data_IF_698937010182
#
_entry.id   IF_698937010182
#
_cell.length_a   1.000
_cell.length_b   1.000
_cell.length_c   1.000
_cell.angle_alpha   90.00
_cell.angle_beta   90.00
_cell.angle_gamma   90.00
#
_symmetry.space_group_name_H-M   'P 1'
#
loop_
_entity.id
_entity.type
_entity.pdbx_description
1 polymer ?
#
# COMPACT_ATOMS: atom_id res chain seq x y z
N UNK A 1 -1.37 -2.71 11.76
CA UNK A 1 -1.79 -2.05 12.98
C UNK A 1 -1.71 -3.01 14.34
N UNK A 2 -1.50 -4.33 13.51
CA UNK A 2 -1.31 -5.46 14.45
C UNK A 2 -0.95 -5.23 15.67
N UNK A 3 0.58 -4.62 15.66
CA UNK A 3 1.16 -4.48 16.59
C UNK A 3 1.33 -2.95 17.45
N UNK A 4 0.07 -1.96 17.11
CA UNK A 4 0.23 -0.97 17.63
C UNK A 4 -1.13 -0.63 18.55
N UNK A 5 -1.38 0.05 19.48
CA UNK A 5 -2.48 0.18 20.13
C UNK A 5 -3.05 1.57 19.62
N UNK A 6 -4.49 1.40 19.56
CA UNK A 6 -5.22 2.36 19.04
C UNK A 6 -4.64 3.85 19.73
N UNK A 7 -4.47 4.33 20.38
CA UNK A 7 -3.26 5.29 21.50
C UNK A 7 -2.38 6.07 20.57
N UNK A 8 -1.56 4.89 20.32
CA UNK A 8 -0.77 4.98 19.45
C UNK A 8 -1.11 5.53 17.76
N UNK A 9 -2.06 4.52 17.57
CA UNK A 9 -2.10 5.04 15.65
C UNK A 9 -2.70 6.65 15.70
N UNK A 10 -3.60 6.89 17.03
CA UNK A 10 -4.38 8.33 17.31
C UNK A 10 -3.34 9.15 17.09
N UNK A 11 -2.66 8.94 18.09
CA UNK A 11 -1.18 10.24 18.55
C UNK A 11 -0.50 9.73 16.94
N UNK A 12 -0.18 9.64 16.75
CA UNK A 12 0.57 8.94 14.85
C UNK A 12 -0.43 10.27 13.85
N UNK A 13 -1.69 9.64 14.09
CA UNK A 13 -2.56 10.79 13.33
C UNK A 13 -2.55 12.19 13.21
N UNK A 14 -2.25 12.34 14.90
CA UNK A 14 -2.55 13.97 15.42
C UNK A 14 -1.12 14.26 14.92
N UNK A 15 0.10 13.83 14.81
CA UNK A 15 0.82 14.15 14.68
C UNK A 15 0.90 14.77 13.41
N UNK A 16 0.56 13.58 12.31
CA UNK A 16 0.40 14.07 10.84
C UNK A 16 -0.35 15.41 10.44
N UNK A 17 -1.31 15.21 11.38
CA UNK A 17 -2.48 16.64 10.76
C UNK A 17 -1.70 18.02 11.58
N UNK A 18 -0.91 17.78 12.70
CA UNK A 18 -0.40 18.77 13.44
C UNK A 18 0.84 19.89 11.78
N UNK A 19 1.73 18.72 11.59
CA UNK A 19 2.39 19.17 10.61
C UNK A 19 1.96 19.17 8.94
N UNK A 20 1.10 19.15 8.87
CA UNK A 20 0.61 19.10 7.66
C UNK A 20 1.04 20.29 6.48
N UNK A 21 0.80 21.61 7.59
CA UNK A 21 1.18 22.32 6.79
C UNK A 21 2.50 22.90 7.42
N UNK A 22 3.35 22.17 7.39
CA UNK A 22 4.96 22.79 7.06
C UNK A 22 5.48 22.39 6.39
N UNK A 23 6.42 23.11 5.63
CA UNK A 23 7.55 22.96 4.63
C UNK A 23 7.63 21.58 4.51
N UNK A 24 7.36 20.68 3.42
CA UNK A 24 7.90 19.11 3.44
C UNK A 24 6.63 18.21 4.06
N UNK A 25 5.94 18.40 5.28
CA UNK A 25 5.21 18.05 5.66
C UNK A 25 5.51 16.75 6.60
N UNK A 26 4.46 15.36 6.92
CA UNK A 26 5.06 14.22 7.38
C UNK A 26 4.91 13.09 6.29
N UNK A 27 5.52 12.04 6.30
CA UNK A 27 5.13 11.02 5.65
C UNK A 27 4.90 9.85 6.52
N UNK A 28 3.84 8.82 6.41
CA UNK A 28 3.43 8.12 6.86
C UNK A 28 3.32 6.61 5.79
N UNK A 29 4.27 5.50 6.15
CA UNK A 29 4.24 4.24 6.00
C UNK A 29 4.03 3.28 6.87
N UNK A 30 3.11 2.39 6.20
CA UNK A 30 2.78 1.12 7.05
C UNK A 30 2.39 -0.30 6.23
N UNK A 31 2.23 -1.40 6.40
CA UNK A 31 2.05 -2.54 6.15
C UNK A 31 -0.04 -2.38 5.93
N UNK A 32 -0.57 -2.87 4.98
CA UNK A 32 -1.84 -2.92 4.83
C UNK A 32 -2.40 -4.28 4.13
N UNK A 33 -3.08 -5.16 4.54
CA UNK A 33 -4.22 -6.32 4.06
C UNK A 33 -3.30 -7.45 3.49
N UNK A 34 -1.89 -7.63 3.72
CA UNK A 34 -0.89 -7.91 3.34
C UNK A 34 -1.37 -9.80 2.67
N UNK A 35 -1.90 -10.37 4.05
CA UNK A 35 -2.33 -11.57 4.11
C UNK A 35 -3.85 -12.08 4.13
N UNK A 36 -4.78 -12.89 4.86
CA UNK A 36 -5.78 -13.09 4.69
C UNK A 36 -5.66 -13.63 6.47
N UNK A 37 -4.71 -14.18 7.21
CA UNK A 37 -4.76 -14.25 8.26
C UNK A 37 -4.37 -12.97 9.20
N UNK A 38 -3.87 -12.15 8.74
CA UNK A 38 -3.58 -10.61 9.30
C UNK A 38 -5.04 -9.59 9.13
N UNK A 39 -5.62 -10.21 7.95
CA UNK A 39 -6.99 -9.25 7.61
C UNK A 39 -7.58 -9.77 8.98
N UNK A 40 -7.80 -11.10 9.00
CA UNK A 40 -8.76 -11.81 10.33
C UNK A 40 -8.23 -11.07 11.96
N UNK A 41 -7.05 -11.22 11.71
CA UNK A 41 -6.71 -10.64 13.28
C UNK A 41 -6.49 -9.03 13.49
N UNK A 42 -6.60 -8.18 12.39
CA UNK A 42 -7.08 -7.16 12.70
C UNK A 42 -8.32 -6.60 12.90
N UNK A 43 -9.37 -7.65 11.97
CA UNK A 43 -11.12 -7.59 12.65
C UNK A 43 -11.66 -8.09 13.84
N UNK A 44 -10.33 -8.84 14.98
CA UNK A 44 -10.84 -9.05 16.46
C UNK A 44 -9.97 -8.24 16.95
N UNK A 45 -9.09 -7.57 16.38
CA UNK A 45 -8.29 -6.59 17.77
C UNK A 45 -9.03 -5.14 17.28
N UNK A 46 -10.02 -4.65 16.50
CA UNK A 46 -10.89 -3.79 16.02
C UNK A 46 -11.68 -3.62 15.44
N UNK A 47 -12.57 -4.49 16.31
CA UNK A 47 -14.29 -5.22 16.05
C UNK A 47 -14.88 -3.79 15.42
N UNK A 48 -14.62 -2.49 15.43
CA UNK A 48 -15.65 -1.47 15.31
C UNK A 48 -15.03 -0.63 13.80
N UNK A 49 -14.25 -1.41 12.85
CA UNK A 49 -13.33 -0.94 12.19
C UNK A 49 -14.50 -1.66 10.80
N UNK A 50 -14.22 -1.50 9.78
CA UNK A 50 -15.06 -1.93 8.46
C UNK A 50 -14.08 -3.01 7.93
N UNK A 51 -12.61 -2.19 8.14
CA UNK A 51 -11.65 -3.09 7.36
C UNK A 51 -10.24 -2.72 7.79
N UNK A 52 -9.49 -3.41 7.15
CA UNK A 52 -8.03 -3.19 7.88
C UNK A 52 -7.47 -1.85 7.47
N UNK A 53 -7.69 -1.35 6.50
CA UNK A 53 -7.57 0.24 6.32
C UNK A 53 -8.54 0.96 6.60
N UNK A 54 -9.92 0.86 7.16
CA UNK A 54 -10.42 1.79 7.85
C UNK A 54 -9.76 1.82 9.40
N UNK A 55 -9.11 1.56 10.28
CA UNK A 55 -8.47 1.26 11.26
C UNK A 55 -7.46 2.58 11.10
N UNK A 56 -6.96 2.71 9.94
CA UNK A 56 -6.00 3.93 9.48
C UNK A 56 -6.53 4.79 9.54
N UNK A 57 -7.34 5.18 8.43
CA UNK A 57 -8.52 5.86 8.25
C UNK A 57 -9.17 6.82 9.33
N UNK A 58 -10.06 6.25 10.56
CA UNK A 58 -10.20 6.58 11.62
C UNK A 58 -9.65 7.35 12.53
N UNK A 59 -8.31 7.26 12.45
CA UNK A 59 -6.97 7.34 12.86
C UNK A 59 -6.39 8.53 12.18
N UNK A 60 -6.93 9.11 11.19
CA UNK A 60 -6.35 10.00 10.19
C UNK A 60 -5.30 9.73 9.56
N UNK A 61 -4.71 9.02 9.32
CA UNK A 61 -3.53 7.89 8.44
C UNK A 61 -3.74 8.48 7.29
N UNK A 62 -4.54 8.59 6.22
CA UNK A 62 -4.82 8.60 5.35
C UNK A 62 -4.67 9.88 4.65
N UNK A 63 -3.40 9.95 4.08
CA UNK A 63 -2.91 11.50 3.42
C UNK A 63 -2.52 11.17 1.89
N UNK A 64 -2.35 12.25 1.41
CA UNK A 64 -1.48 12.29 0.40
C UNK A 64 0.37 11.16 0.68
N UNK A 65 0.76 11.72 1.16
CA UNK A 65 1.62 11.10 1.56
C UNK A 65 1.86 9.63 2.70
N UNK A 66 1.21 8.94 2.64
CA UNK A 66 0.90 7.97 2.97
C UNK A 66 0.88 7.06 2.07
N UNK A 67 1.80 6.00 2.42
CA UNK A 67 2.43 4.80 1.55
C UNK A 67 2.09 3.43 2.42
N UNK A 68 1.17 2.79 1.59
CA UNK A 68 0.49 1.46 2.40
C UNK A 68 1.28 0.41 1.47
N UNK A 69 1.69 -0.45 2.11
CA UNK A 69 2.72 -1.43 1.58
C UNK A 69 1.28 -3.00 1.76
N UNK A 70 1.92 -3.49 -0.03
CA UNK A 70 1.11 -4.78 -0.24
C UNK A 70 -0.22 -4.41 -1.05
N UNK A 71 -1.23 -4.46 0.03
CA UNK A 71 -2.63 -3.90 -0.27
C UNK A 71 -3.73 -4.94 -0.95
N UNK A 72 -2.95 -6.51 -0.78
CA UNK A 72 -3.16 -7.37 -1.34
C UNK A 72 -5.07 -7.96 -1.63
N UNK A 73 -5.71 -7.88 -0.03
CA UNK A 73 -6.75 -8.08 0.30
C UNK A 73 -7.55 -6.82 0.74
N UNK A 74 -7.40 -6.04 -0.03
CA UNK A 74 -8.37 -4.86 0.29
C UNK A 74 -9.86 -4.97 -1.00
N UNK A 75 -10.43 -4.18 -0.24
CA UNK A 75 -11.77 -4.35 -1.03
C UNK A 75 -12.12 -3.35 -1.78
N UNK A 76 -13.03 -3.01 -2.70
CA UNK A 76 -13.41 -1.82 -3.63
C UNK A 76 -13.34 -0.19 -2.66
N UNK A 77 -14.00 -0.11 -1.85
CA UNK A 77 -14.35 0.26 -0.73
C UNK A 77 -13.09 0.90 -0.39
N UNK A 78 -12.47 0.25 -0.01
CA UNK A 78 -10.66 0.74 1.00
C UNK A 78 -9.90 1.08 -0.43
N UNK A 79 -10.10 0.78 -1.47
CA UNK A 79 -9.39 1.63 -3.33
C UNK A 79 -10.37 2.77 -2.92
N UNK A 80 -11.60 3.11 -3.31
CA UNK A 80 -12.18 4.27 -3.28
C UNK A 80 -11.54 5.36 -2.18
N UNK A 81 -11.70 4.73 -0.97
CA UNK A 81 -10.87 5.22 -0.07
C UNK A 81 -9.30 5.89 -0.12
N UNK A 82 -8.76 4.93 -0.51
CA UNK A 82 -7.34 5.47 -0.89
C UNK A 82 -7.18 6.74 -2.06
N UNK A 83 -7.84 6.44 -3.00
CA UNK A 83 -8.30 7.38 -4.13
C UNK A 83 -8.63 9.04 -4.03
N UNK A 84 -9.28 8.65 -3.09
CA UNK A 84 -10.34 10.13 -2.09
C UNK A 84 -8.86 10.93 -1.17
N UNK A 85 -7.89 9.93 -0.72
CA UNK A 85 -6.90 10.28 0.24
C UNK A 85 -5.74 10.52 -0.59
N UNK A 86 -5.48 10.69 -2.00
CA UNK A 86 -4.02 10.33 -2.29
C UNK A 86 -3.46 9.31 -2.31
N UNK A 87 -3.72 8.10 -0.99
CA UNK A 87 -2.59 7.71 -0.52
C UNK A 87 -1.93 6.69 -1.43
N UNK A 88 -1.17 6.07 -1.45
CA UNK A 88 -0.31 5.47 -2.24
C UNK A 88 -0.02 3.60 -1.79
N UNK A 89 -0.30 2.93 -2.87
CA UNK A 89 0.48 1.45 -2.14
C UNK A 89 1.56 1.36 -2.97
N UNK A 90 2.70 0.73 -1.68
CA UNK A 90 3.91 0.19 -2.57
C UNK A 90 3.29 -0.96 -2.63
N UNK A 91 3.76 -1.31 -4.00
CA UNK A 91 3.48 -2.74 -4.89
C UNK A 91 4.88 -3.84 -4.65
N UNK A 92 4.57 -4.81 -3.50
CA UNK A 92 5.87 -5.67 -3.22
C UNK A 92 5.87 -7.13 -3.72
N UNK A 93 5.73 -7.16 -5.15
CA UNK A 93 5.46 -8.69 -5.83
C UNK A 93 6.41 -9.63 -5.23
N UNK A 94 7.70 -9.45 -5.12
CA UNK A 94 8.43 -10.47 -4.65
C UNK A 94 8.41 -10.66 -3.32
N UNK A 95 8.42 -10.13 -2.53
CA UNK A 95 7.82 -10.47 -1.05
C UNK A 95 6.71 -11.25 -0.95
N UNK A 96 5.46 -10.75 -1.91
CA UNK A 96 4.57 -11.06 -1.79
C UNK A 96 4.35 -12.77 -2.52
N UNK A 97 5.38 -12.76 -3.55
CA UNK A 97 5.34 -14.31 -3.57
C UNK A 97 5.82 -14.97 -2.77
N UNK A 98 6.88 -14.48 -2.24
CA UNK A 98 8.14 -15.49 -1.57
C UNK A 98 7.43 -15.93 -0.11
N UNK A 99 6.57 -15.03 0.29
CA UNK A 99 5.59 -15.26 1.91
C UNK A 99 4.28 -16.20 1.49
N UNK A 100 3.76 -16.15 0.37
CA UNK A 100 2.31 -16.39 -0.14
C UNK A 100 1.65 -15.22 0.17
N UNK A 101 1.89 -14.19 0.03
CA UNK A 101 0.73 -13.25 0.56
C UNK A 101 -0.37 -13.70 -0.11
N UNK A 102 -0.21 -13.77 -1.59
CA UNK A 102 -1.17 -13.60 -2.69
C UNK A 102 -0.68 -12.52 -3.11
N UNK A 103 -1.93 -12.66 -4.81
CA UNK A 103 -1.27 -11.46 -5.85
C UNK A 103 -1.95 -10.38 -5.73
N UNK A 104 -1.35 -9.33 -5.84
CA UNK A 104 -2.12 -8.12 -5.90
C UNK A 104 -2.49 -7.57 -7.48
N UNK A 105 -3.91 -7.12 -7.14
CA UNK A 105 -5.04 -7.08 -8.25
C UNK A 105 -4.44 -4.87 -8.79
N UNK A 106 -3.32 -5.27 -9.73
CA UNK A 106 -2.68 -3.91 -10.38
C UNK A 106 -4.21 -3.37 -10.94
N UNK A 107 -5.02 -3.81 -11.48
CA UNK A 107 -5.64 -3.42 -12.91
C UNK A 107 -6.83 -3.10 -11.62
N UNK A 108 -7.39 -3.41 -10.74
CA UNK A 108 -8.16 -3.14 -9.84
C UNK A 108 -7.70 -1.32 -9.19
N UNK A 109 -6.67 -1.32 -8.57
CA UNK A 109 -6.06 -0.25 -8.08
C UNK A 109 -5.97 1.18 -9.13
N UNK A 110 -5.44 0.54 -10.34
CA UNK A 110 -5.54 1.91 -10.80
C UNK A 110 -7.23 2.60 -11.86
N UNK A 111 -7.81 1.14 -11.62
CA UNK A 111 -9.13 1.79 -11.95
C UNK A 111 -10.17 1.96 -11.32
N UNK A 112 -9.46 2.43 -9.88
CA UNK A 112 -10.26 2.93 -8.57
C UNK A 112 -9.08 4.29 -8.54
N UNK A 113 -8.18 4.83 -9.38
CA UNK A 113 -7.07 6.27 -8.97
C UNK A 113 -5.87 6.00 -8.01
N UNK A 114 -5.56 4.62 -7.95
CA UNK A 114 -4.86 4.34 -6.74
C UNK A 114 -3.49 4.54 -7.09
N UNK A 115 -2.74 5.49 -6.33
CA UNK A 115 -1.23 5.66 -6.95
C UNK A 115 -0.11 4.20 -6.64
N UNK A 116 0.33 3.32 -7.79
CA UNK A 116 0.66 2.15 -7.30
C UNK A 116 2.12 2.37 -7.59
N UNK A 117 2.95 2.11 -6.65
CA UNK A 117 5.12 2.42 -7.19
C UNK A 117 5.21 0.46 -6.35
N UNK A 118 6.29 0.36 -7.81
CA UNK A 118 6.96 -1.35 -7.08
C UNK A 118 7.91 -0.58 -5.93
N UNK A 119 8.13 -1.62 -4.89
CA UNK A 119 8.64 -1.58 -3.80
C UNK A 119 9.09 -3.05 -3.65
N UNK A 120 10.56 -2.96 -3.23
CA UNK A 120 11.80 -4.05 -2.92
C UNK A 120 11.41 -5.21 -1.64
N UNK A 121 10.73 -3.95 -0.62
CA UNK A 121 10.44 -4.75 0.75
C UNK A 121 11.81 -5.84 0.94
N UNK A 122 12.50 -5.69 1.03
CA UNK A 122 13.92 -6.35 0.96
C UNK A 122 13.78 -6.77 2.92
N UNK A 123 13.89 -8.43 3.03
CA UNK A 123 14.00 -8.79 4.20
C UNK A 123 12.74 -9.72 3.75
N UNK A 124 11.73 -9.59 3.18
CA UNK A 124 10.32 -10.26 3.14
C UNK A 124 10.66 -10.69 0.94
N UNK A 125 11.27 -9.33 0.66
CA UNK A 125 11.10 -9.01 -0.79
C UNK A 125 12.83 -9.89 -1.22
N UNK A 126 12.79 -10.26 -2.43
CA UNK A 126 14.22 -11.09 -2.76
C UNK A 126 15.47 -10.09 -3.25
N UNK A 127 15.44 -9.05 -3.82
CA UNK A 127 16.39 -8.16 -3.96
C UNK A 127 15.79 -6.64 -4.06
N UNK A 128 17.20 -5.84 -4.18
CA UNK A 128 16.90 -4.64 -3.91
C UNK A 128 16.95 -4.54 -5.80
N UNK A 129 17.22 -4.74 -6.96
CA UNK A 129 17.54 -4.46 -7.81
C UNK A 129 15.04 -4.21 -8.23
N UNK A 130 15.15 -2.96 -8.45
CA UNK A 130 13.70 -2.34 -8.67
C UNK A 130 13.30 -3.72 -10.53
N UNK A 131 14.44 -3.48 -11.70
CA UNK A 131 14.08 -4.29 -12.59
C UNK A 131 13.40 -5.59 -12.20
N UNK A 132 14.30 -6.60 -11.25
CA UNK A 132 14.23 -7.95 -10.73
C UNK A 132 12.56 -7.62 -9.97
N UNK A 133 12.44 -6.66 -9.19
CA UNK A 133 11.07 -6.21 -8.68
C UNK A 133 9.92 -5.99 -9.50
N UNK A 134 10.15 -5.36 -10.68
CA UNK A 134 9.31 -5.11 -12.20
C UNK A 134 9.09 -6.77 -12.50
N UNK A 135 10.16 -7.26 -12.75
CA UNK A 135 9.89 -9.28 -13.10
C UNK A 135 8.93 -9.52 -12.61
N UNK A 136 8.98 -9.54 -11.63
CA UNK A 136 8.24 -10.40 -10.31
C UNK A 136 6.45 -9.76 -10.69
N UNK A 137 6.30 -8.52 -10.53
CA UNK A 137 5.55 -7.71 -10.76
C UNK A 137 4.65 -8.23 -11.91
N UNK A 138 5.44 -7.83 -13.46
CA UNK A 138 4.80 -8.42 -14.82
C UNK A 138 4.00 -10.17 -13.97
N UNK A 139 5.00 -11.44 -13.47
CA UNK A 139 4.47 -12.47 -13.15
C UNK A 139 3.23 -12.25 -12.48
N UNK A 140 2.96 -11.80 -11.58
CA UNK A 140 1.68 -11.44 -10.82
C UNK A 140 0.44 -11.16 -11.83
N UNK A 141 0.90 -9.77 -12.26
CA UNK A 141 -0.40 -9.61 -12.84
C UNK A 141 -0.98 -10.46 -14.49
N UNK A 142 0.95 -11.29 -14.76
CA UNK A 142 0.01 -12.15 -15.93
C UNK A 142 -0.71 -13.10 -15.41
N UNK A 143 -0.35 -13.71 -14.43
CA UNK A 143 -1.26 -14.82 -13.59
C UNK A 143 -2.56 -14.73 -13.04
N UNK A 144 -3.09 -13.37 -13.40
CA UNK A 144 -4.13 -13.06 -13.25
C UNK A 144 -4.71 -12.50 -14.47
N UNK A 145 -4.20 -12.94 -15.78
CA UNK A 145 -4.63 -12.34 -17.10
C UNK A 145 -4.48 -10.95 -17.67
N UNK A 146 -3.52 -10.06 -16.63
CA UNK A 146 -3.78 -8.37 -17.00
C UNK A 146 -2.01 -8.89 -17.44
N UNK A 147 -1.27 -7.63 -18.07
CA UNK A 147 -0.65 -7.00 -18.58
C UNK A 147 0.21 -5.97 -18.13
N UNK A 148 1.52 -6.03 -18.16
CA UNK A 148 2.83 -4.69 -17.66
C UNK A 148 3.26 -4.39 -19.25
N UNK A 149 3.32 -3.59 -19.75
CA UNK A 149 4.14 -3.10 -20.89
C UNK A 149 5.61 -3.00 -20.00
N UNK A 150 6.44 -2.98 -20.67
CA UNK A 150 7.71 -2.19 -20.54
C UNK A 150 7.77 -0.70 -19.64
N UNK A 151 6.95 -0.20 -20.73
CA UNK A 151 6.94 1.35 -20.30
C UNK A 151 5.89 1.49 -19.20
N UNK A 152 4.67 0.96 -18.81
CA UNK A 152 4.23 0.97 -17.61
C UNK A 152 4.84 0.78 -16.21
N UNK A 153 5.72 -0.71 -16.09
CA UNK A 153 6.85 -0.61 -15.14
C UNK A 153 7.77 0.38 -14.94
N UNK A 154 8.12 0.84 -15.91
CA UNK A 154 9.45 1.85 -15.92
C UNK A 154 8.79 3.16 -15.38
N UNK A 155 7.96 3.48 -15.68
CA UNK A 155 6.97 4.74 -15.35
C UNK A 155 6.63 4.45 -13.81
N UNK A 156 6.29 3.41 -13.51
CA UNK A 156 5.96 3.04 -12.01
C UNK A 156 7.02 2.92 -10.94
N UNK A 157 8.39 2.69 -11.73
CA UNK A 157 9.56 1.95 -11.16
C UNK A 157 10.11 3.82 -10.82
N UNK A 158 9.91 4.49 -11.59
CA UNK A 158 10.83 6.33 -11.39
C UNK A 158 9.52 7.43 -11.20
N UNK A 159 8.61 7.56 -12.66
CA UNK A 159 7.84 9.14 -12.07
C UNK A 159 6.66 8.84 -11.32
N UNK A 160 6.30 7.43 -11.64
CA UNK A 160 5.74 7.09 -10.95
C UNK A 160 5.68 7.10 -9.43
N UNK A 161 6.71 6.47 -8.83
CA UNK A 161 7.33 6.54 -7.34
C UNK A 161 6.97 7.81 -7.01
N UNK A 162 7.88 8.53 -7.71
CA UNK A 162 7.99 9.83 -7.35
C UNK A 162 6.98 10.74 -6.97
N UNK A 163 5.69 10.61 -7.83
CA UNK A 163 4.62 11.04 -7.52
C UNK A 163 3.79 10.41 -6.64
N UNK A 164 4.10 9.28 -6.29
CA UNK A 164 3.88 8.46 -5.01
C UNK A 164 4.25 8.83 -3.79
N UNK A 165 5.34 9.51 -3.98
CA UNK A 165 6.34 10.30 -2.94
C UNK A 165 5.89 11.40 -2.89
N UNK A 166 5.20 11.88 -3.65
CA UNK A 166 4.73 13.47 -3.55
C UNK A 166 6.00 14.55 -3.48
N UNK A 167 6.96 14.07 -4.53
CA UNK A 167 8.13 14.44 -5.05
C UNK A 167 8.01 14.95 -6.93
#
# INVERSE_FOLDING_TARGET
AATSSAAQLTMAGGLLQRYAQRAGGLYMQTHVAENRDEVRWIAELFPDSRSYLDVYDRCGLLTRRSILAHGIWLDDTDRERMAQTDSSIAFSPSSNLFLGSGLFDWAKAEAAGVGVAPASDVGGGTSLCQLRTLADGYKVLALQGQRMTAWQGLYAATRGAARALDL
#
